data_IF_423280304241
#
_entry.id   IF_423280304241
#
_cell.length_a   1.000
_cell.length_b   1.000
_cell.length_c   1.000
_cell.angle_alpha   90.00
_cell.angle_beta   90.00
_cell.angle_gamma   90.00
#
_symmetry.space_group_name_H-M   'P 1'
#
loop_
_entity.id
_entity.type
_entity.pdbx_description
1 polymer ?
#
# COMPACT_ATOMS: atom_id res chain seq x y z
N UNK A 1 1.20 -2.49 -23.03
CA UNK A 1 -0.16 -1.77 -23.47
C UNK A 1 -0.93 -2.12 -22.98
N UNK A 2 -1.59 -3.34 -22.24
CA UNK A 2 -2.60 -3.90 -21.54
C UNK A 2 -2.27 -3.46 -19.89
N UNK A 3 -1.08 -3.45 -19.70
CA UNK A 3 -0.46 -2.46 -18.41
C UNK A 3 -0.91 -1.60 -17.98
N UNK A 4 -0.64 -1.03 -19.08
CA UNK A 4 -1.64 0.91 -18.65
C UNK A 4 -2.74 0.71 -18.71
N UNK A 5 -3.64 0.47 -19.30
CA UNK A 5 -5.27 0.01 -19.03
C UNK A 5 -5.51 0.25 -18.05
N UNK A 6 -4.93 -1.01 -17.47
CA UNK A 6 -5.26 -1.40 -16.11
C UNK A 6 -5.02 -0.23 -14.96
N UNK A 7 -3.78 0.02 -14.75
CA UNK A 7 -3.43 0.87 -13.85
C UNK A 7 -3.84 2.73 -13.71
N UNK A 8 -4.33 2.53 -15.07
CA UNK A 8 -5.92 3.92 -15.57
C UNK A 8 -6.75 4.17 -14.69
N UNK A 9 -6.82 2.62 -14.70
CA UNK A 9 -8.52 2.35 -14.30
C UNK A 9 -8.67 2.42 -12.65
N UNK A 10 -7.03 1.60 -12.00
CA UNK A 10 -7.14 1.72 -10.94
C UNK A 10 -6.70 2.43 -10.00
N UNK A 11 -6.33 3.93 -10.90
CA UNK A 11 -6.22 5.68 -10.29
C UNK A 11 -7.39 6.07 -10.56
N UNK A 12 -8.27 6.08 -11.68
CA UNK A 12 -9.54 6.68 -11.74
C UNK A 12 -10.85 6.37 -10.64
N UNK A 13 -10.54 5.03 -10.48
CA UNK A 13 -11.28 4.31 -9.17
C UNK A 13 -10.86 5.28 -7.74
N UNK A 14 -9.68 5.81 -7.46
CA UNK A 14 -8.76 5.70 -6.13
C UNK A 14 -9.55 7.67 -6.31
N UNK A 15 -9.45 7.85 -7.04
CA UNK A 15 -9.68 9.42 -7.26
C UNK A 15 -11.22 9.66 -7.21
N UNK A 16 -12.01 8.74 -7.14
CA UNK A 16 -13.47 8.57 -7.41
C UNK A 16 -14.31 8.75 -5.94
N UNK A 17 -13.93 8.18 -4.71
CA UNK A 17 -13.73 8.29 -3.20
C UNK A 17 -13.79 9.52 -2.48
N UNK A 18 -13.45 10.73 -3.40
CA UNK A 18 -12.78 11.70 -2.15
C UNK A 18 -14.37 13.13 -2.86
N UNK A 19 -14.80 12.76 -3.25
CA UNK A 19 -15.94 13.94 -3.58
C UNK A 19 -17.85 13.81 -3.41
N UNK A 20 -17.63 13.74 -2.47
CA UNK A 20 -19.41 13.74 -2.17
C UNK A 20 -19.06 14.90 -0.83
N UNK A 21 -19.40 16.10 -1.74
CA UNK A 21 -20.32 17.08 -0.89
C UNK A 21 -21.16 17.70 -1.57
N UNK A 22 -22.65 18.12 -1.01
CA UNK A 22 -24.24 17.27 -1.77
C UNK A 22 -24.77 18.95 -2.62
N UNK A 23 -25.09 18.45 -3.31
CA UNK A 23 -25.77 19.06 -4.38
C UNK A 23 -27.33 19.14 -3.85
N UNK A 24 -28.35 20.41 -4.01
CA UNK A 24 -29.29 20.84 -3.96
C UNK A 24 -30.66 20.91 -4.57
N UNK A 25 -31.34 20.77 -4.50
CA UNK A 25 -32.88 20.71 -5.27
C UNK A 25 -33.70 20.53 -6.35
N UNK A 26 -34.53 19.92 -6.28
CA UNK A 26 -35.16 20.14 -7.22
C UNK A 26 -37.22 19.74 -7.03
N UNK A 27 -38.03 20.70 -7.06
CA UNK A 27 -38.98 20.22 -6.40
C UNK A 27 -40.13 19.48 -7.36
N UNK A 28 -40.97 18.96 -6.93
CA UNK A 28 -41.90 18.00 -7.44
C UNK A 28 -43.42 18.44 -5.99
N UNK A 29 -44.56 19.69 -6.93
CA UNK A 29 -45.42 19.04 -5.96
C UNK A 29 -46.76 18.38 -6.80
N UNK A 30 -47.25 18.16 -6.10
CA UNK A 30 -49.06 17.94 -5.77
C UNK A 30 -49.60 17.10 -5.23
N UNK A 31 -50.28 17.38 -4.06
CA UNK A 31 -51.68 17.10 -3.74
C UNK A 31 -52.10 15.46 -3.09
N UNK A 32 -52.63 15.35 -2.21
CA UNK A 32 -53.57 14.10 -1.84
C UNK A 32 -53.50 12.99 -0.84
N UNK A 33 -53.64 13.14 0.44
CA UNK A 33 -54.51 12.12 1.05
C UNK A 33 -54.08 12.18 2.40
N UNK A 34 -54.69 12.74 3.22
CA UNK A 34 -54.13 12.23 4.93
C UNK A 34 -54.25 11.08 5.19
N UNK A 35 -53.13 10.41 5.28
CA UNK A 35 -52.68 9.01 6.08
C UNK A 35 -52.18 9.98 6.96
N UNK A 36 -52.84 9.55 8.45
CA UNK A 36 -51.72 9.74 9.66
C UNK A 36 -50.48 8.86 9.67
N UNK A 37 -49.22 9.59 9.75
CA UNK A 37 -47.88 8.95 9.42
C UNK A 37 -47.83 8.86 10.62
N UNK A 38 -47.82 7.18 10.77
CA UNK A 38 -46.90 7.20 12.67
C UNK A 38 -46.07 8.06 12.76
N UNK A 39 -45.80 8.59 13.99
CA UNK A 39 -45.46 9.55 14.93
C UNK A 39 -43.75 9.33 14.59
N UNK A 40 -43.19 9.98 13.46
CA UNK A 40 -41.74 10.25 12.55
C UNK A 40 -41.40 9.90 14.11
N UNK A 41 -39.98 8.76 14.37
CA UNK A 41 -39.11 8.86 15.56
C UNK A 41 -38.33 10.13 14.77
N UNK A 42 -38.79 11.01 15.70
CA UNK A 42 -37.78 12.27 15.63
C UNK A 42 -36.45 12.30 14.69
N UNK A 43 -35.10 11.22 15.90
CA UNK A 43 -34.43 10.84 15.23
C UNK A 43 -34.00 9.48 14.74
N UNK A 44 -33.57 9.27 13.87
CA UNK A 44 -33.01 8.31 12.83
C UNK A 44 -31.70 7.95 13.40
N UNK A 45 -31.29 8.36 14.31
CA UNK A 45 -29.53 8.22 15.09
C UNK A 45 -29.81 6.58 15.71
N UNK A 46 -30.38 5.91 16.09
CA UNK A 46 -30.84 4.41 16.58
C UNK A 46 -30.11 3.68 15.23
N UNK A 47 -30.51 4.10 13.72
CA UNK A 47 -30.37 3.39 12.25
C UNK A 47 -28.58 3.87 12.16
N UNK A 48 -28.36 4.71 12.60
CA UNK A 48 -26.79 4.88 12.51
C UNK A 48 -25.09 4.05 13.16
N UNK A 49 -25.97 3.62 14.28
CA UNK A 49 -25.12 2.84 15.49
C UNK A 49 -24.92 1.57 14.42
N UNK A 50 -23.37 1.03 14.49
CA UNK A 50 -22.98 0.08 13.78
C UNK A 50 -23.35 -0.87 15.18
N UNK A 51 -24.09 -1.62 15.46
CA UNK A 51 -24.11 -2.69 15.91
C UNK A 51 -23.08 -4.07 15.50
N UNK A 52 -22.96 -3.69 14.03
CA UNK A 52 -22.02 -5.44 14.33
C UNK A 52 -20.75 -5.18 14.74
N UNK A 53 -20.00 -3.57 14.92
CA UNK A 53 -18.76 -3.15 15.82
C UNK A 53 -18.70 -4.10 16.86
N UNK A 54 -20.06 -4.45 17.51
CA UNK A 54 -19.72 -5.03 19.04
C UNK A 54 -20.06 -6.59 18.74
N UNK A 55 -20.04 -7.39 17.88
CA UNK A 55 -20.76 -8.47 17.93
C UNK A 55 -19.89 -9.30 18.26
N UNK A 56 -19.01 -10.17 18.88
CA UNK A 56 -18.14 -11.39 19.26
C UNK A 56 -17.70 -11.99 18.25
N UNK A 57 -18.20 -12.42 17.22
CA UNK A 57 -18.18 -13.11 16.22
C UNK A 57 -16.92 -12.14 14.62
N UNK A 58 -17.08 -11.13 15.05
CA UNK A 58 -16.35 -10.03 13.83
C UNK A 58 -15.08 -10.63 14.14
N UNK A 59 -14.32 -11.38 13.41
CA UNK A 59 -12.56 -11.19 12.69
C UNK A 59 -12.01 -10.24 13.67
N UNK A 60 -11.28 -10.55 14.63
CA UNK A 60 -9.78 -9.27 15.30
C UNK A 60 -8.74 -9.84 14.32
N UNK A 61 -8.12 -8.52 14.13
CA UNK A 61 -7.14 -9.25 13.90
C UNK A 61 -6.26 -9.42 15.22
N UNK A 62 -5.08 -10.69 15.27
CA UNK A 62 -4.48 -10.87 16.14
C UNK A 62 -3.27 -10.20 16.52
N UNK A 63 -3.53 -9.34 17.03
CA UNK A 63 -2.16 -8.32 17.58
C UNK A 63 -1.08 -9.41 17.61
N UNK A 64 0.18 -9.83 16.68
CA UNK A 64 1.30 -10.07 16.66
C UNK A 64 2.31 -10.01 17.90
N UNK A 65 2.27 -11.14 19.04
CA UNK A 65 2.91 -10.12 20.31
C UNK A 65 4.47 -9.87 19.98
N UNK A 66 5.10 -8.59 19.95
CA UNK A 66 6.35 -7.71 19.90
C UNK A 66 7.17 -8.95 20.29
N UNK A 67 8.54 -8.96 19.16
CA UNK A 67 9.45 -9.45 19.67
C UNK A 67 10.21 -8.42 20.63
N UNK A 68 10.83 -9.09 21.66
CA UNK A 68 11.43 -8.62 22.64
C UNK A 68 12.59 -7.92 22.02
N UNK A 69 13.06 -7.35 21.02
CA UNK A 69 14.45 -6.84 20.46
C UNK A 69 13.75 -5.11 20.02
N UNK A 70 14.59 -4.41 20.44
CA UNK A 70 14.48 -3.24 19.78
C UNK A 70 14.46 -2.93 18.49
N UNK A 71 13.45 -1.95 18.04
CA UNK A 71 13.48 -2.23 16.32
C UNK A 71 14.87 -1.58 15.74
N UNK A 72 15.47 -2.03 15.61
CA UNK A 72 16.81 -2.01 14.26
C UNK A 72 16.25 -1.95 13.28
N UNK A 73 15.70 -0.45 12.91
CA UNK A 73 15.31 0.31 11.20
C UNK A 73 17.05 -0.57 10.77
N UNK A 74 17.04 -0.28 9.28
CA UNK A 74 18.13 -0.88 8.66
C UNK A 74 19.14 0.17 8.98
N UNK A 75 20.82 -0.38 9.08
CA UNK A 75 21.39 0.45 8.84
C UNK A 75 21.69 1.90 7.85
N UNK A 76 20.89 2.97 8.27
CA UNK A 76 20.88 3.93 6.82
C UNK A 76 22.66 4.25 6.13
N UNK A 77 23.79 4.07 7.44
CA UNK A 77 24.97 3.99 7.18
C UNK A 77 25.74 3.14 6.76
N UNK A 78 25.22 2.06 6.94
CA UNK A 78 25.89 0.72 6.36
C UNK A 78 24.91 1.09 4.52
N UNK A 79 24.00 1.02 4.78
CA UNK A 79 22.82 1.18 3.44
C UNK A 79 23.98 2.36 2.00
N UNK A 80 23.80 3.28 3.30
CA UNK A 80 24.75 4.46 2.28
C UNK A 80 25.98 4.40 1.55
N UNK A 81 27.11 3.34 2.44
CA UNK A 81 28.11 3.37 2.23
C UNK A 81 28.03 2.26 0.96
N UNK A 82 27.10 1.21 0.76
CA UNK A 82 27.44 0.19 0.10
C UNK A 82 26.40 0.89 -1.64
N UNK A 83 25.93 1.94 -1.39
CA UNK A 83 25.53 2.41 -2.33
C UNK A 83 26.44 3.38 -3.25
N UNK A 84 26.74 4.50 -2.24
CA UNK A 84 28.73 4.98 -2.63
C UNK A 84 29.41 4.07 -3.32
N UNK A 85 29.40 2.90 -2.95
CA UNK A 85 30.51 1.72 -3.63
C UNK A 85 30.39 1.03 -4.56
N UNK A 86 28.57 1.43 -5.43
CA UNK A 86 28.63 0.80 -6.57
C UNK A 86 27.55 -0.80 -5.98
N UNK A 87 27.93 -1.47 -4.98
CA UNK A 87 27.02 -2.25 -4.55
C UNK A 87 25.61 -2.23 -4.23
N UNK A 88 24.65 -1.90 -5.44
CA UNK A 88 23.38 -1.38 -5.36
C UNK A 88 22.75 -3.24 -4.67
N UNK A 89 23.11 -4.50 -5.45
CA UNK A 89 22.47 -5.92 -4.77
C UNK A 89 22.52 -5.95 -3.44
N UNK A 90 23.94 -6.01 -2.67
CA UNK A 90 23.66 -6.40 -1.73
C UNK A 90 23.15 -5.08 -0.74
N UNK A 91 23.40 -4.16 -0.85
CA UNK A 91 22.46 -3.07 0.01
C UNK A 91 20.95 -3.49 0.11
N UNK A 92 19.72 -3.81 -1.25
CA UNK A 92 18.74 -4.23 -1.62
C UNK A 92 18.75 -5.18 -0.54
N UNK A 93 19.83 -6.30 -0.83
CA UNK A 93 19.32 -7.47 0.02
C UNK A 93 19.32 -7.30 1.25
N UNK A 94 20.27 -6.82 1.84
CA UNK A 94 20.05 -6.05 3.23
C UNK A 94 19.32 -5.76 3.76
N UNK A 95 18.46 -4.37 2.86
CA UNK A 95 17.29 -3.88 3.39
C UNK A 95 15.95 -4.61 3.39
N UNK A 96 15.84 -5.75 2.54
CA UNK A 96 14.78 -6.63 2.62
C UNK A 96 14.38 -7.67 3.24
N UNK A 97 15.96 -7.72 3.92
CA UNK A 97 16.16 -8.88 5.22
C UNK A 97 15.26 -7.95 6.08
N UNK A 98 15.76 -6.77 6.72
CA UNK A 98 15.33 -6.05 8.18
C UNK A 98 14.39 -5.33 7.70
N UNK A 99 13.31 -5.45 7.06
CA UNK A 99 11.76 -5.10 6.62
C UNK A 99 11.21 -4.79 8.26
N UNK A 100 11.10 -3.68 8.86
CA UNK A 100 10.40 -3.29 10.06
C UNK A 100 8.89 -3.95 9.99
N UNK A 101 8.40 -4.92 9.72
CA UNK A 101 7.16 -5.66 9.61
C UNK A 101 5.92 -5.43 11.17
N UNK A 102 6.73 -5.47 12.09
CA UNK A 102 6.86 -5.94 13.21
C UNK A 102 6.36 -4.56 14.11
N UNK A 103 6.79 -3.44 13.48
CA UNK A 103 6.79 -1.84 14.57
C UNK A 103 5.66 -1.52 13.78
N UNK A 104 4.69 -0.82 15.38
CA UNK A 104 3.76 0.00 15.21
C UNK A 104 3.88 1.26 14.57
N UNK A 105 5.26 1.73 14.83
CA UNK A 105 5.63 3.34 14.63
C UNK A 105 5.69 3.26 13.23
N UNK A 106 5.18 3.95 12.02
CA UNK A 106 4.95 4.87 10.87
C UNK A 106 6.17 5.01 10.78
N UNK A 107 6.68 5.86 11.58
CA UNK A 107 8.11 6.94 11.45
C UNK A 107 9.36 5.72 10.64
N UNK A 108 9.38 4.62 11.41
CA UNK A 108 10.55 3.66 11.19
C UNK A 108 10.51 3.17 9.67
N UNK A 109 8.87 2.69 9.49
CA UNK A 109 8.45 2.11 8.45
C UNK A 109 8.87 3.25 6.57
N UNK A 110 8.52 4.36 7.30
CA UNK A 110 8.59 5.24 6.47
C UNK A 110 10.14 5.60 6.23
N UNK A 111 10.99 6.02 7.08
CA UNK A 111 12.34 5.79 6.96
C UNK A 111 13.08 4.47 6.12
N UNK A 112 13.00 3.48 6.61
CA UNK A 112 13.34 2.35 5.51
C UNK A 112 12.93 1.97 4.58
N UNK A 113 11.48 2.56 4.30
CA UNK A 113 10.65 2.90 2.71
C UNK A 113 11.79 3.36 2.17
N UNK A 114 11.43 5.14 2.65
CA UNK A 114 12.68 5.99 1.96
C UNK A 114 14.17 5.28 1.41
N UNK A 115 15.01 4.93 2.28
CA UNK A 115 15.81 4.25 1.61
C UNK A 115 16.16 2.98 0.94
N UNK A 116 15.13 2.16 0.57
CA UNK A 116 14.72 0.92 -0.49
C UNK A 116 14.55 1.92 -1.43
N UNK A 117 13.77 3.02 -1.27
CA UNK A 117 12.89 3.80 -2.67
C UNK A 117 14.28 4.08 -3.45
N UNK A 118 14.91 4.51 -2.40
CA UNK A 118 16.44 5.54 -2.81
C UNK A 118 17.22 4.87 -3.44
N UNK A 119 17.55 3.15 -3.14
CA UNK A 119 18.54 2.08 -3.72
C UNK A 119 17.70 2.05 -5.13
N UNK A 120 16.44 1.56 -5.12
CA UNK A 120 15.91 0.96 -6.08
C UNK A 120 16.30 2.28 -7.02
N UNK A 121 15.87 3.41 -6.61
CA UNK A 121 16.10 4.32 -7.97
C UNK A 121 17.03 4.75 -8.86
N UNK A 122 18.12 4.35 -7.38
CA UNK A 122 19.56 4.79 -8.23
C UNK A 122 20.04 3.57 -9.22
N UNK A 123 19.31 2.82 -9.13
CA UNK A 123 20.20 1.58 -10.42
C UNK A 123 19.31 1.95 -11.50
N UNK A 124 20.43 1.60 -12.45
CA UNK A 124 20.37 2.21 -13.74
C UNK A 124 18.98 0.94 -14.40
N UNK A 125 18.30 1.44 -15.72
CA UNK A 125 17.56 0.07 -16.43
C UNK A 125 18.41 -0.89 -17.00
N UNK A 126 19.58 -1.10 -16.91
CA UNK A 126 20.28 -1.88 -17.92
C UNK A 126 20.84 -2.79 -17.02
N UNK A 127 20.89 -2.85 -15.42
CA UNK A 127 21.08 -3.59 -14.31
C UNK A 127 20.08 -4.09 -13.62
N UNK A 128 18.90 -3.66 -13.74
CA UNK A 128 17.66 -4.14 -12.93
C UNK A 128 17.47 -5.69 -13.25
N UNK A 129 17.73 -6.29 -14.42
CA UNK A 129 16.84 -7.58 -14.51
C UNK A 129 18.51 -8.70 -13.84
N UNK A 130 19.64 -8.03 -14.07
CA UNK A 130 20.66 -9.02 -13.11
C UNK A 130 20.61 -8.66 -11.61
N UNK A 131 19.70 -7.36 -11.19
CA UNK A 131 19.66 -6.93 -9.78
C UNK A 131 18.63 -7.98 -9.30
N UNK A 132 18.01 -8.62 -10.07
CA UNK A 132 16.28 -8.76 -9.54
C UNK A 132 16.60 -10.95 -9.86
N UNK A 133 17.53 -11.11 -10.69
CA UNK A 133 17.96 -12.45 -10.89
C UNK A 133 18.69 -13.01 -9.68
N UNK A 134 19.51 -12.02 -8.94
CA UNK A 134 20.00 -12.53 -7.94
C UNK A 134 19.56 -12.47 -6.44
N UNK A 135 18.27 -11.92 -6.64
CA UNK A 135 17.56 -11.73 -4.95
C UNK A 135 16.42 -13.27 -5.22
N UNK A 136 16.42 -13.59 -3.95
CA UNK A 136 15.63 -14.82 -3.57
C UNK A 136 14.06 -14.65 -3.53
N UNK A 137 13.00 -15.89 -3.60
CA UNK A 137 11.56 -15.72 -4.08
C UNK A 137 10.77 -14.70 -2.93
N UNK A 138 11.85 -14.83 -1.67
CA UNK A 138 11.10 -14.33 -0.64
C UNK A 138 11.31 -12.40 -0.77
N UNK A 139 12.60 -11.89 -1.53
CA UNK A 139 13.14 -10.75 -1.50
C UNK A 139 12.38 -10.14 -2.72
N UNK A 140 11.82 -11.13 -3.68
CA UNK A 140 11.19 -10.61 -4.90
C UNK A 140 9.60 -10.11 -4.39
N UNK A 141 9.30 -10.69 -3.50
CA UNK A 141 7.88 -10.73 -2.76
C UNK A 141 7.75 -8.94 -2.00
N UNK A 142 9.13 -8.91 -1.25
CA UNK A 142 9.03 -7.96 -0.39
C UNK A 142 9.81 -6.74 -1.12
N UNK A 143 10.08 -6.56 -2.09
CA UNK A 143 10.53 -5.27 -3.42
C UNK A 143 9.08 -5.75 -3.79
N UNK A 144 8.25 -6.20 -4.36
CA UNK A 144 6.89 -5.68 -4.81
C UNK A 144 5.80 -5.05 -3.69
N UNK A 145 6.07 -5.54 -2.51
CA UNK A 145 5.36 -4.93 -1.37
C UNK A 145 6.09 -3.66 -1.26
N UNK A 146 7.00 -2.96 -1.48
CA UNK A 146 7.64 -1.42 -1.07
C UNK A 146 7.71 -1.10 -2.92
N UNK A 147 7.63 -1.69 -4.24
CA UNK A 147 6.67 -0.87 -4.91
C UNK A 147 5.74 -0.49 -4.74
N UNK A 148 4.61 -1.36 -4.65
CA UNK A 148 3.18 -1.05 -4.32
C UNK A 148 2.86 -0.05 -3.36
N UNK A 149 3.82 0.31 -2.12
CA UNK A 149 3.61 1.13 -1.42
C UNK A 149 4.37 2.66 -1.93
N UNK A 150 5.37 2.51 -3.01
CA UNK A 150 5.66 2.82 -3.89
C UNK A 150 4.53 4.19 -4.64
N UNK A 151 3.48 3.50 -4.99
CA UNK A 151 2.79 4.06 -6.12
C UNK A 151 1.53 4.39 -5.16
N UNK A 152 1.21 4.71 -3.96
CA UNK A 152 0.88 5.40 -3.03
C UNK A 152 1.26 6.91 -2.52
N UNK A 153 2.45 6.97 -2.90
CA UNK A 153 3.61 8.48 -3.35
C UNK A 153 3.76 9.08 -4.13
N UNK A 154 2.77 8.97 -5.21
CA UNK A 154 3.60 9.49 -6.70
C UNK A 154 3.99 11.04 -6.08
N UNK A 155 5.30 10.95 -6.82
CA UNK A 155 6.94 11.90 -6.76
C UNK A 155 6.48 12.06 -8.52
N UNK A 156 6.37 13.34 -9.55
CA UNK A 156 7.02 13.23 -10.84
C UNK A 156 8.36 12.43 -10.46
N UNK A 157 8.51 11.85 -11.99
CA UNK A 157 9.83 11.39 -12.11
C UNK A 157 9.84 10.37 -11.62
N UNK A 158 9.53 9.35 -10.45
CA UNK A 158 9.96 8.45 -9.94
C UNK A 158 8.77 7.36 -10.10
N UNK A 159 7.57 7.54 -10.94
CA UNK A 159 6.77 6.43 -11.18
C UNK A 159 6.75 5.65 -12.62
N UNK A 160 7.86 5.96 -13.68
CA UNK A 160 8.00 5.66 -14.70
C UNK A 160 8.92 4.61 -14.29
N UNK A 161 10.10 4.69 -13.46
CA UNK A 161 10.95 3.61 -13.21
C UNK A 161 10.21 2.82 -12.07
N UNK A 162 9.43 3.11 -11.49
CA UNK A 162 8.83 2.04 -10.66
C UNK A 162 8.23 0.81 -11.38
N UNK A 163 7.42 1.14 -12.53
CA UNK A 163 6.68 0.91 -13.39
C UNK A 163 7.85 -0.59 -14.11
N UNK A 164 8.93 0.52 -14.36
CA UNK A 164 9.69 -0.92 -14.97
C UNK A 164 10.96 -1.90 -13.98
N UNK A 165 10.44 -1.60 -13.09
CA UNK A 165 10.58 -2.60 -11.87
C UNK A 165 10.04 -3.05 -11.17
N UNK A 166 8.64 -2.60 -11.85
CA UNK A 166 7.36 -3.71 -11.33
C UNK A 166 7.38 -4.89 -12.83
N UNK A 167 7.68 -4.08 -14.20
CA UNK A 167 8.03 -5.20 -14.98
C UNK A 167 8.77 -6.30 -14.81
N UNK A 168 10.19 -6.16 -14.58
CA UNK A 168 11.24 -6.89 -14.05
C UNK A 168 10.86 -7.82 -13.20
N UNK A 169 10.50 -7.70 -12.06
CA UNK A 169 9.95 -7.82 -10.84
C UNK A 169 9.22 -9.13 -10.84
N UNK A 170 8.13 -8.46 -11.76
CA UNK A 170 6.92 -9.61 -12.38
C UNK A 170 7.15 -10.63 -13.23
N UNK A 171 8.06 -10.41 -14.02
CA UNK A 171 8.69 -11.81 -14.95
C UNK A 171 9.27 -12.66 -14.04
N UNK A 172 9.99 -12.62 -12.74
CA UNK A 172 9.92 -13.65 -11.88
C UNK A 172 9.39 -13.88 -10.91
N UNK A 173 8.78 -13.23 -10.17
CA UNK A 173 7.40 -13.29 -9.38
C UNK A 173 6.25 -14.19 -9.98
N UNK A 174 5.94 -13.57 -11.08
CA UNK A 174 4.64 -13.73 -11.46
C UNK A 174 3.47 -12.95 -11.03
N UNK A 175 2.28 -13.37 -11.32
CA UNK A 175 1.07 -12.92 -10.70
C UNK A 175 0.98 -13.39 -8.98
N UNK A 176 2.04 -14.17 -8.87
CA UNK A 176 1.59 -14.91 -6.98
C UNK A 176 2.46 -13.77 -6.28
N UNK A 177 3.39 -13.06 -6.75
CA UNK A 177 4.10 -11.89 -5.93
C UNK A 177 3.06 -10.65 -5.68
N UNK A 178 2.29 -10.04 -6.56
CA UNK A 178 1.01 -9.43 -6.40
C UNK A 178 0.06 -9.74 -5.85
N UNK A 179 -0.36 -11.10 -5.97
CA UNK A 179 -1.55 -11.30 -5.04
C UNK A 179 -0.91 -11.53 -3.62
N UNK A 180 0.29 -11.88 -3.21
CA UNK A 180 0.76 -11.79 -1.81
C UNK A 180 0.73 -10.74 -1.33
N UNK A 181 1.41 -9.45 -2.16
CA UNK A 181 0.85 -7.92 -1.68
C UNK A 181 -0.41 -7.26 -1.22
N UNK A 182 -1.30 -8.26 -2.59
CA UNK A 182 -2.69 -7.65 -2.04
C UNK A 182 -3.72 -8.61 -0.04
N UNK A 183 -3.12 -9.63 -0.45
CA UNK A 183 -3.27 -10.70 0.54
C UNK A 183 -2.92 -9.94 1.88
N UNK A 184 -1.86 -9.63 2.00
CA UNK A 184 -0.62 -9.19 3.43
C UNK A 184 -1.37 -7.88 4.19
N UNK A 185 -2.12 -8.33 5.36
CA UNK A 185 -2.30 -7.87 6.12
C UNK A 185 -1.48 -6.62 6.85
N UNK A 186 -0.21 -7.05 6.95
CA UNK A 186 1.00 -6.23 7.68
C UNK A 186 1.71 -5.20 6.52
N UNK A 187 1.30 -4.20 6.69
CA UNK A 187 1.98 -3.03 5.70
C UNK A 187 3.50 -2.92 6.36
N UNK A 188 4.37 -2.80 5.16
CA UNK A 188 6.09 -2.61 5.12
C UNK A 188 6.07 -1.22 5.78
#
# INVERSE_FOLDING_TARGET
>A
TLLLSCFCLLLSCLKSLVKCQPLKYCNFSTHFTSFTMAKNTISSAFRKIDVDQYNDDCYKEEEASEPHSPPTGPDEQEIVNLVNQGKHVDALKILLRSAPIATKNQSIKDAAFNLVLRVILSIKTSDMEKTVSQLDRDQIDMLMKYIYRGFENPSEGRSAQLLAWHEKVYAVGGIGSIVRVLTDKKRV
#
